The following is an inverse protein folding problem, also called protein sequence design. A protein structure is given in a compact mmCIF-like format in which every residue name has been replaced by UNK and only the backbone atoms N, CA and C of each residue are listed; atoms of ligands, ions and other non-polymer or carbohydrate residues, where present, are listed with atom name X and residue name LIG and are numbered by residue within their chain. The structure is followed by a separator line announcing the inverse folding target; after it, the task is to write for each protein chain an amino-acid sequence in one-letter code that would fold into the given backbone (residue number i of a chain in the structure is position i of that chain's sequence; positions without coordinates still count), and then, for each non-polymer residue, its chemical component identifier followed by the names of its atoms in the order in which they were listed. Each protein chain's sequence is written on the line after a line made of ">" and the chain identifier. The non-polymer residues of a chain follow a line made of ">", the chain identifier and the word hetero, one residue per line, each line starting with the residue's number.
data_IF_975173498585
#
_entry.id   IF_975173498585
#
_cell.length_a   1.000
_cell.length_b   1.000
_cell.length_c   1.000
_cell.angle_alpha   90.00
_cell.angle_beta   90.00
_cell.angle_gamma   90.00
#
_symmetry.space_group_name_H-M   'P 1'
#
loop_
_entity.id
_entity.type
_entity.pdbx_description
1 polymer ?
#
# COMPACT_ATOMS: atom_id res chain seq x y z
N UNK A 1 45.14 12.05 -20.03
CA UNK A 1 44.25 11.46 -18.91
C UNK A 1 42.75 12.07 -19.03
N UNK A 2 42.31 12.73 -19.97
CA UNK A 2 40.87 13.78 -20.01
C UNK A 2 39.94 12.28 -20.82
N UNK A 3 40.38 11.23 -21.35
CA UNK A 3 39.53 10.57 -21.68
C UNK A 3 39.07 9.59 -21.19
N UNK A 4 40.23 9.21 -19.73
CA UNK A 4 39.56 8.25 -18.74
C UNK A 4 38.61 8.80 -17.98
N UNK A 5 38.28 10.10 -17.58
CA UNK A 5 37.32 10.43 -16.79
C UNK A 5 36.22 10.51 -17.19
N UNK A 6 36.04 10.78 -18.64
CA UNK A 6 35.00 11.58 -19.81
C UNK A 6 34.54 9.81 -20.38
N UNK A 7 34.70 8.55 -19.71
CA UNK A 7 34.54 7.48 -19.84
C UNK A 7 33.89 6.43 -18.66
N UNK A 8 34.65 7.31 -17.58
CA UNK A 8 33.91 7.05 -16.03
C UNK A 8 32.62 7.53 -16.03
N UNK A 9 32.59 9.24 -16.56
CA UNK A 9 31.20 9.43 -16.49
C UNK A 9 29.85 9.07 -16.97
N UNK A 10 30.15 8.51 -18.39
CA UNK A 10 29.11 7.97 -19.27
C UNK A 10 29.04 6.71 -18.70
N UNK A 11 29.64 6.15 -18.02
CA UNK A 11 29.05 4.71 -16.98
C UNK A 11 28.40 5.00 -15.71
N UNK A 12 28.52 5.97 -15.33
CA UNK A 12 28.07 6.52 -13.83
C UNK A 12 26.53 7.24 -14.56
N UNK A 13 26.76 7.59 -15.68
CA UNK A 13 25.21 8.22 -15.75
C UNK A 13 24.50 7.07 -16.61
N UNK A 14 24.87 6.10 -17.29
CA UNK A 14 24.14 4.95 -17.30
C UNK A 14 23.63 3.85 -16.59
N UNK A 15 24.16 3.86 -15.18
CA UNK A 15 24.12 3.74 -14.27
C UNK A 15 22.71 4.34 -13.58
N UNK A 16 23.11 5.51 -13.33
CA UNK A 16 22.15 6.59 -12.51
C UNK A 16 20.28 6.23 -13.35
N UNK A 17 20.93 6.10 -14.91
CA UNK A 17 19.57 6.23 -15.50
C UNK A 17 19.31 5.06 -15.25
N UNK A 18 19.35 3.99 -15.04
CA UNK A 18 18.76 2.74 -14.66
C UNK A 18 18.44 2.30 -13.35
N UNK A 19 19.32 3.16 -12.75
CA UNK A 19 18.35 3.46 -10.72
C UNK A 19 17.37 4.04 -10.99
N UNK A 20 17.22 4.93 -11.72
CA UNK A 20 16.18 5.68 -11.96
C UNK A 20 14.56 5.56 -12.35
N UNK A 21 14.79 3.77 -13.42
CA UNK A 21 13.83 3.40 -13.85
C UNK A 21 13.67 2.34 -12.96
N UNK A 22 14.61 1.57 -12.44
CA UNK A 22 14.34 0.50 -11.41
C UNK A 22 13.97 1.53 -10.23
N UNK A 23 14.22 2.70 -9.70
CA UNK A 23 13.53 3.55 -8.43
C UNK A 23 12.08 4.26 -8.57
N UNK A 24 11.48 4.09 -9.88
CA UNK A 24 10.12 4.38 -10.40
C UNK A 24 9.40 3.54 -9.11
N UNK A 25 9.08 3.72 -7.84
CA UNK A 25 8.09 3.30 -7.06
C UNK A 25 6.87 2.98 -7.89
N UNK A 26 6.20 1.83 -7.52
CA UNK A 26 4.69 1.69 -8.26
C UNK A 26 3.89 2.79 -7.75
N UNK A 27 3.91 3.67 -8.36
CA UNK A 27 2.73 4.86 -8.18
C UNK A 27 1.56 4.33 -8.13
N UNK A 28 0.80 4.28 -7.24
CA UNK A 28 -0.52 3.69 -6.92
C UNK A 28 -1.15 4.72 -7.33
N UNK A 29 -2.25 4.74 -8.73
CA UNK A 29 -2.93 5.86 -9.01
C UNK A 29 -4.74 5.52 -8.79
N UNK A 30 -5.18 6.33 -7.79
CA UNK A 30 -6.52 5.95 -7.39
C UNK A 30 -7.68 6.71 -8.43
N UNK A 31 -7.90 6.28 -9.03
CA UNK A 31 -9.06 6.96 -9.54
C UNK A 31 -10.33 8.18 -8.97
N UNK A 32 -10.08 9.22 -8.61
CA UNK A 32 -11.30 10.14 -7.70
C UNK A 32 -12.13 10.09 -8.31
N UNK A 33 -12.53 9.35 -9.52
CA UNK A 33 -13.87 9.40 -10.36
C UNK A 33 -15.32 7.97 -9.59
N UNK A 34 -14.84 7.19 -8.67
CA UNK A 34 -15.24 5.99 -8.11
C UNK A 34 -16.62 7.39 -7.46
N UNK A 35 -17.81 6.65 -7.12
CA UNK A 35 -19.17 7.46 -6.27
C UNK A 35 -18.51 6.44 -5.57
N UNK A 36 -18.87 6.78 -4.06
CA UNK A 36 -18.36 5.92 -2.90
C UNK A 36 -20.12 4.69 -2.89
N UNK A 37 -21.13 4.98 -3.29
CA UNK A 37 -21.92 3.58 -3.34
C UNK A 37 -21.68 2.62 -4.52
N UNK A 38 -20.61 3.44 -5.97
CA UNK A 38 -20.22 2.15 -6.12
C UNK A 38 -18.97 1.42 -6.08
N UNK A 39 -18.41 2.14 -5.09
CA UNK A 39 -17.30 1.21 -4.42
C UNK A 39 -17.47 0.38 -3.70
N UNK A 40 -18.66 0.85 -2.71
CA UNK A 40 -19.10 -0.24 -1.38
C UNK A 40 -19.94 -1.21 -2.32
N UNK A 41 -20.81 -1.08 -3.43
CA UNK A 41 -21.08 -1.91 -4.40
C UNK A 41 -20.08 -3.02 -4.89
N UNK A 42 -18.96 -2.74 -5.53
CA UNK A 42 -18.06 -3.18 -5.96
C UNK A 42 -16.80 -3.94 -4.84
N UNK A 43 -17.21 -3.49 -3.73
CA UNK A 43 -16.06 -4.20 -2.73
C UNK A 43 -16.60 -5.26 -2.13
N UNK A 44 -15.61 -6.38 -1.81
CA UNK A 44 -16.00 -7.50 -1.31
C UNK A 44 -16.32 -7.55 0.23
N UNK A 45 -15.77 -6.69 1.08
CA UNK A 45 -15.67 -6.40 2.52
C UNK A 45 -16.26 -4.81 2.35
N UNK A 46 -17.33 -4.92 3.25
CA UNK A 46 -17.27 -3.69 4.08
C UNK A 46 -17.03 -3.67 5.47
N UNK A 47 -16.34 -3.37 6.41
CA UNK A 47 -16.24 -3.59 7.60
C UNK A 47 -15.71 -1.86 8.38
N UNK A 48 -16.20 -1.71 9.63
CA UNK A 48 -15.54 -0.88 10.32
C UNK A 48 -14.97 -1.41 11.20
N UNK A 49 -13.23 -1.31 11.61
CA UNK A 49 -12.58 -1.85 12.32
C UNK A 49 -11.93 -1.38 13.37
N UNK A 50 -11.53 -1.70 14.24
CA UNK A 50 -10.51 -1.00 15.09
C UNK A 50 -9.06 -1.54 14.81
N UNK A 51 -8.02 -0.58 14.33
CA UNK A 51 -6.58 -1.31 14.15
C UNK A 51 -5.67 -1.39 15.83
N UNK A 52 -5.05 -2.24 15.92
CA UNK A 52 -4.75 -3.01 17.09
C UNK A 52 -3.35 -2.79 16.99
N UNK A 53 -2.90 -3.42 16.14
CA UNK A 53 -1.12 -3.46 15.69
C UNK A 53 -0.68 -3.12 14.01
N UNK A 54 0.47 -3.05 13.76
CA UNK A 54 0.85 -3.02 12.65
C UNK A 54 2.54 -4.18 12.73
N UNK A 55 2.10 -4.76 11.42
CA UNK A 55 3.43 -5.72 11.59
C UNK A 55 3.88 -5.57 10.14
N UNK A 56 5.18 -5.71 9.49
CA UNK A 56 5.71 -5.99 8.28
C UNK A 56 6.05 -7.67 8.36
N UNK A 57 5.23 -8.14 7.00
CA UNK A 57 5.25 -9.54 6.54
C UNK A 57 5.85 -9.53 5.03
N UNK A 58 6.33 -10.67 4.35
CA UNK A 58 6.92 -10.76 3.25
C UNK A 58 7.91 -10.45 2.94
N UNK A 59 9.12 -10.28 3.98
CA UNK A 59 10.42 -9.65 3.81
C UNK A 59 9.94 -8.15 2.91
N UNK A 60 8.80 -7.62 4.16
CA UNK A 60 8.85 -6.30 4.49
C UNK A 60 8.31 -5.52 2.40
N UNK A 61 7.25 -6.66 2.25
CA UNK A 61 6.65 -6.81 0.54
C UNK A 61 5.21 -5.96 1.27
N UNK A 62 4.88 -6.34 1.85
CA UNK A 62 3.03 -6.01 3.14
C UNK A 62 2.99 -6.12 4.60
N UNK A 63 2.49 -5.36 4.69
CA UNK A 63 1.61 -4.67 5.96
C UNK A 63 0.80 -5.30 6.57
N UNK A 64 0.78 -6.25 7.41
CA UNK A 64 -0.13 -6.92 8.73
C UNK A 64 -0.73 -5.71 9.18
N UNK A 65 -2.06 -5.51 8.88
CA UNK A 65 -2.73 -5.04 10.44
C UNK A 65 -3.87 -6.38 11.33
N UNK A 66 -3.17 -5.82 12.50
CA UNK A 66 -4.28 -7.02 13.40
C UNK A 66 -5.16 -5.75 13.60
N UNK A 67 -6.04 -6.20 13.25
CA UNK A 67 -7.81 -5.35 13.53
C UNK A 67 -8.69 -6.14 14.34
N UNK A 68 -9.53 -5.21 15.24
CA UNK A 68 -10.61 -5.76 16.11
C UNK A 68 -11.73 -5.33 15.24
N UNK A 69 -12.77 -6.64 14.38
CA UNK A 69 -14.14 -5.67 14.24
C UNK A 69 -15.03 -5.37 15.16
N UNK A 70 -15.38 -4.08 14.64
CA UNK A 70 -16.46 -3.31 15.54
C UNK A 70 -17.80 -4.12 14.83
N UNK A 71 -17.98 -3.42 13.26
CA UNK A 71 -19.27 -3.69 12.88
C UNK A 71 -18.94 -4.73 11.48
N UNK A 72 -19.59 -5.77 10.61
CA UNK A 72 -19.46 -5.82 9.60
C UNK A 72 -20.48 -5.30 8.57
N UNK A 73 -20.58 -4.84 7.69
CA UNK A 73 -21.57 -4.36 6.82
C UNK A 73 -21.75 -5.20 5.46
N UNK A 74 -20.74 -5.88 5.24
CA UNK A 74 -20.79 -7.12 4.14
C UNK A 74 -19.51 -7.58 4.42
N UNK A 75 -19.42 -8.68 3.94
CA UNK A 75 -18.22 -9.96 3.96
C UNK A 75 -18.66 -11.54 4.82
N UNK A 76 -17.60 -11.85 5.04
CA UNK A 76 -17.53 -13.48 5.00
C UNK A 76 -17.59 -13.71 6.67
N UNK A 77 -19.09 -14.19 6.86
CA UNK A 77 -19.56 -14.67 8.05
C UNK A 77 -18.33 -15.11 9.31
N UNK A 78 -17.61 -14.67 9.91
CA UNK A 78 -16.78 -15.23 11.21
C UNK A 78 -15.84 -13.92 11.52
N UNK A 79 -16.15 -12.82 10.63
CA UNK A 79 -15.40 -11.59 11.42
C UNK A 79 -14.01 -11.38 10.66
N UNK A 80 -13.04 -10.39 10.66
CA UNK A 80 -11.64 -10.06 10.00
C UNK A 80 -10.97 -9.58 11.00
N UNK A 81 -9.94 -10.45 11.63
CA UNK A 81 -8.80 -10.68 12.40
C UNK A 81 -7.46 -9.65 12.07
N UNK A 82 -7.11 -9.87 10.91
CA UNK A 82 -6.37 -9.62 10.23
C UNK A 82 -6.70 -8.77 8.36
N UNK A 83 -5.88 -7.59 7.98
CA UNK A 83 -5.84 -7.06 7.18
C UNK A 83 -4.63 -6.82 6.21
N UNK A 84 -4.17 -7.32 5.10
CA UNK A 84 -3.06 -7.07 4.59
C UNK A 84 -3.38 -6.58 3.66
N UNK A 85 -1.98 -5.16 3.36
CA UNK A 85 -2.01 -3.91 2.29
C UNK A 85 -0.59 -4.44 1.57
N UNK A 86 -0.47 -3.53 0.59
CA UNK A 86 0.74 -4.40 0.11
C UNK A 86 1.20 -3.10 -0.30
N UNK A 87 3.05 -2.93 0.08
CA UNK A 87 3.67 -1.75 0.40
C UNK A 87 3.39 -0.13 -0.82
N UNK A 88 3.53 -0.75 -2.11
CA UNK A 88 3.10 -0.22 -2.72
C UNK A 88 2.27 0.95 -2.70
N UNK A 89 1.04 0.32 -2.41
CA UNK A 89 -0.10 1.09 -2.27
C UNK A 89 -0.79 1.42 -0.60
N UNK A 90 0.00 1.16 0.04
CA UNK A 90 -0.45 0.88 1.64
C UNK A 90 -0.89 2.09 1.78
N UNK A 91 -1.88 1.78 2.84
CA UNK A 91 -2.95 2.57 3.45
C UNK A 91 -2.58 2.79 4.84
N UNK A 92 -1.70 3.87 4.88
CA UNK A 92 -1.43 4.00 6.56
C UNK A 92 -2.53 4.07 7.48
N UNK A 93 -2.99 2.93 7.57
CA UNK A 93 -4.15 2.88 9.06
C UNK A 93 -3.11 3.22 10.42
N UNK A 94 -3.68 4.42 11.13
CA UNK A 94 -2.88 4.41 12.22
C UNK A 94 -3.59 4.00 12.98
N UNK A 95 -3.14 2.90 14.34
CA UNK A 95 -3.07 2.38 15.50
C UNK A 95 -3.71 3.20 16.49
N UNK A 96 -4.14 3.85 16.25
CA UNK A 96 -5.17 5.06 17.62
C UNK A 96 -6.13 4.69 18.28
N UNK A 97 -7.10 3.60 17.98
CA UNK A 97 -8.34 3.27 18.49
C UNK A 97 -9.16 3.65 17.58
N UNK A 98 -8.88 4.40 15.98
CA UNK A 98 -9.62 5.65 15.78
C UNK A 98 -10.26 4.31 14.83
N UNK A 99 -11.84 5.02 14.90
CA UNK A 99 -12.52 4.03 13.57
C UNK A 99 -13.08 3.95 12.55
N UNK A 100 -12.12 3.50 11.99
CA UNK A 100 -12.41 3.61 10.29
C UNK A 100 -13.11 3.09 9.80
N UNK A 101 -14.27 3.94 8.63
CA UNK A 101 -15.16 3.29 7.92
C UNK A 101 -14.52 3.76 6.74
N UNK A 102 -14.19 2.53 5.46
CA UNK A 102 -14.05 2.93 4.04
C UNK A 102 -15.80 2.75 3.52
N UNK A 103 -16.37 3.55 3.19
CA UNK A 103 -17.75 3.92 2.52
C UNK A 103 -17.55 3.67 0.93
#
# INVERSE_FOLDING_TARGET
>A
MTQIMKSCFISLAILFIWRVETGAAQVCICPLRMSSLEDLCNSEAVISVSVIGKKEVDNGAMIKYSVHAIQVYKGPVGGIDAVYSPLGCAVDLQADWTQWSRS
#
